data_IF_183388462627
#
_entry.id   IF_183388462627
#
_cell.length_a   1.000
_cell.length_b   1.000
_cell.length_c   1.000
_cell.angle_alpha   90.00
_cell.angle_beta   90.00
_cell.angle_gamma   90.00
#
_symmetry.space_group_name_H-M   'P 1'
#
loop_
_entity.id
_entity.type
_entity.pdbx_description
1 polymer ?
#
# COMPACT_ATOMS: atom_id res chain seq x y z
N UNK A 1 1.21 -16.91 -5.85
CA UNK A 1 0.22 -17.70 -6.49
C UNK A 1 -0.32 -16.81 -7.68
N UNK A 2 0.24 -16.50 -9.01
CA UNK A 2 0.17 -15.75 -9.86
C UNK A 2 -0.94 -16.68 -11.00
N UNK A 3 -1.36 -17.87 -10.70
CA UNK A 3 -1.67 -18.84 -11.30
C UNK A 3 -3.05 -18.89 -11.15
N UNK A 4 -4.21 -17.76 -11.39
CA UNK A 4 -5.73 -18.06 -11.08
C UNK A 4 -5.95 -17.38 -12.69
N UNK A 5 -6.34 -17.89 -13.13
CA UNK A 5 -7.35 -17.94 -14.50
C UNK A 5 -6.48 -17.94 -16.21
N UNK A 6 -5.98 -19.07 -16.06
CA UNK A 6 -5.22 -19.45 -17.54
C UNK A 6 -4.81 -18.02 -18.43
N UNK A 7 -4.01 -17.57 -17.25
CA UNK A 7 -2.81 -16.74 -17.99
C UNK A 7 -1.82 -17.71 -17.77
N UNK A 8 -0.53 -17.84 -18.66
CA UNK A 8 0.58 -18.31 -18.18
C UNK A 8 1.00 -17.40 -16.91
N UNK A 9 1.91 -18.34 -15.76
CA UNK A 9 2.43 -17.65 -15.47
C UNK A 9 3.61 -16.24 -15.04
N UNK A 10 3.26 -15.04 -14.83
CA UNK A 10 4.41 -14.28 -14.95
C UNK A 10 5.86 -14.81 -14.33
N UNK A 11 5.99 -16.21 -13.94
CA UNK A 11 7.31 -16.49 -13.49
C UNK A 11 7.64 -17.55 -14.57
N UNK A 12 6.61 -17.84 -15.32
CA UNK A 12 7.09 -18.41 -16.66
C UNK A 12 8.14 -17.66 -17.66
N UNK A 13 7.60 -16.06 -17.31
CA UNK A 13 8.25 -15.41 -18.39
C UNK A 13 9.88 -14.69 -18.67
N UNK A 14 10.12 -15.03 -19.37
CA UNK A 14 11.49 -14.06 -19.33
C UNK A 14 11.69 -13.17 -19.02
N UNK A 15 12.50 -12.29 -18.34
CA UNK A 15 12.92 -11.06 -17.54
C UNK A 15 12.68 -10.08 -18.57
N UNK A 16 13.02 -9.90 -19.23
CA UNK A 16 12.71 -8.76 -20.30
C UNK A 16 10.68 -9.12 -20.89
N UNK A 17 10.60 -9.92 -21.05
CA UNK A 17 8.69 -10.23 -21.30
C UNK A 17 8.21 -10.00 -20.14
N UNK A 18 8.47 -10.34 -18.84
CA UNK A 18 8.24 -9.74 -17.40
C UNK A 18 8.33 -8.15 -17.32
N UNK A 19 9.36 -7.87 -17.43
CA UNK A 19 9.21 -6.39 -17.21
C UNK A 19 8.52 -5.66 -18.25
N UNK A 20 8.33 -5.91 -19.34
CA UNK A 20 7.14 -5.51 -20.18
C UNK A 20 5.73 -5.74 -19.90
N UNK A 21 5.43 -6.65 -19.52
CA UNK A 21 4.30 -7.59 -19.04
C UNK A 21 3.49 -6.79 -17.88
N UNK A 22 4.44 -6.76 -17.01
CA UNK A 22 4.00 -5.25 -15.69
C UNK A 22 4.64 -4.28 -16.21
N UNK A 23 4.46 -3.82 -17.08
CA UNK A 23 4.57 -2.30 -18.23
C UNK A 23 5.60 -1.49 -17.36
N UNK A 24 6.84 -2.21 -16.24
CA UNK A 24 7.93 -2.15 -15.96
C UNK A 24 9.07 -0.95 -17.09
N UNK A 25 8.84 -1.51 -18.08
CA UNK A 25 9.32 -0.83 -19.32
C UNK A 25 8.70 -0.35 -20.46
N UNK A 26 9.35 0.23 -21.29
CA UNK A 26 8.51 0.64 -22.75
C UNK A 26 9.67 0.79 -23.86
N UNK A 27 9.48 -0.24 -24.67
CA UNK A 27 10.42 -0.01 -26.17
C UNK A 27 10.39 1.58 -26.74
N UNK A 28 11.27 2.20 -26.89
CA UNK A 28 11.84 3.63 -27.66
C UNK A 28 12.92 3.19 -28.61
N UNK A 29 12.50 3.64 -29.62
CA UNK A 29 13.10 3.15 -31.13
C UNK A 29 13.61 1.49 -30.70
N UNK A 30 15.05 0.97 -30.52
CA UNK A 30 15.36 -0.36 -30.20
C UNK A 30 15.45 -0.35 -28.74
N UNK A 31 15.84 0.97 -27.91
CA UNK A 31 16.07 0.59 -26.27
C UNK A 31 14.43 0.30 -25.51
N UNK A 32 14.84 -0.37 -24.59
CA UNK A 32 13.97 -0.43 -23.39
C UNK A 32 14.57 0.20 -22.87
N UNK A 33 13.71 1.32 -22.08
CA UNK A 33 13.39 2.51 -21.15
C UNK A 33 12.27 2.16 -20.27
N UNK A 34 12.87 2.69 -18.69
CA UNK A 34 12.14 2.01 -17.57
C UNK A 34 11.07 3.20 -17.83
N UNK A 35 9.64 3.11 -17.17
CA UNK A 35 8.81 3.67 -16.63
C UNK A 35 8.98 4.20 -15.35
N UNK A 36 8.09 5.16 -15.22
CA UNK A 36 7.84 5.51 -13.26
C UNK A 36 7.57 4.59 -12.75
N UNK A 37 6.85 3.96 -13.21
CA UNK A 37 6.33 2.60 -12.35
C UNK A 37 7.41 1.46 -12.04
N UNK A 38 8.48 1.02 -13.24
CA UNK A 38 9.36 0.43 -12.96
C UNK A 38 10.60 0.96 -11.97
N UNK A 39 10.52 2.45 -12.13
CA UNK A 39 11.39 3.00 -11.04
C UNK A 39 10.98 2.68 -9.76
N UNK A 40 9.95 3.07 -9.81
CA UNK A 40 8.97 2.67 -8.28
C UNK A 40 9.22 1.68 -7.56
N UNK A 41 9.07 0.36 -8.30
CA UNK A 41 8.70 -0.69 -7.96
C UNK A 41 10.13 -1.70 -7.53
N UNK A 42 11.15 -1.54 -8.56
CA UNK A 42 12.32 -2.10 -8.64
C UNK A 42 13.72 -1.14 -8.91
N UNK A 43 12.91 0.36 -8.99
CA UNK A 43 14.54 1.26 -9.70
C UNK A 43 15.46 0.97 -8.61
N UNK A 44 16.65 1.12 -9.03
CA UNK A 44 17.95 1.35 -8.09
C UNK A 44 17.58 2.85 -6.72
N UNK A 45 18.15 2.80 -5.55
CA UNK A 45 17.76 3.76 -4.64
C UNK A 45 17.84 4.88 -5.00
N UNK A 46 19.37 4.47 -5.44
CA UNK A 46 19.92 6.22 -6.23
C UNK A 46 19.24 7.22 -7.22
N UNK A 47 18.61 5.99 -8.21
CA UNK A 47 17.59 6.69 -9.06
C UNK A 47 16.12 6.98 -9.03
N UNK A 48 15.61 6.43 -7.88
CA UNK A 48 14.92 6.70 -7.39
C UNK A 48 15.19 7.88 -6.70
N UNK A 49 15.95 8.37 -5.77
CA UNK A 49 15.79 9.71 -5.24
C UNK A 49 16.07 10.46 -5.84
N UNK A 50 16.73 10.26 -7.25
CA UNK A 50 17.11 11.30 -8.52
C UNK A 50 16.05 11.66 -9.31
N UNK A 51 15.19 10.69 -9.57
CA UNK A 51 13.98 10.75 -10.27
C UNK A 51 12.93 10.90 -9.74
N UNK A 52 12.49 10.53 -8.64
CA UNK A 52 11.37 11.08 -7.87
C UNK A 52 11.85 11.22 -6.33
N UNK A 53 12.02 12.51 -6.07
CA UNK A 53 12.55 12.50 -4.70
C UNK A 53 11.69 12.44 -3.87
N UNK A 54 10.25 12.91 -4.01
CA UNK A 54 8.81 13.03 -3.06
C UNK A 54 8.94 11.32 -3.24
N UNK A 55 9.28 10.16 -3.49
CA UNK A 55 8.77 8.95 -3.15
C UNK A 55 9.16 8.31 -1.79
N UNK A 56 9.63 9.23 -0.91
CA UNK A 56 9.64 9.09 0.66
C UNK A 56 8.32 8.36 1.46
N UNK A 57 8.96 7.21 1.99
CA UNK A 57 7.94 7.15 2.49
C UNK A 57 8.60 6.31 4.69
N UNK A 58 7.50 6.53 5.78
CA UNK A 58 8.13 6.30 6.57
C UNK A 58 7.31 5.31 7.36
N UNK A 59 8.41 4.47 8.64
CA UNK A 59 6.77 3.49 9.57
C UNK A 59 7.36 4.44 10.41
N UNK A 60 6.46 4.82 11.70
CA UNK A 60 6.84 5.37 13.03
C UNK A 60 6.01 4.77 13.88
N UNK A 61 6.85 4.49 15.30
CA UNK A 61 6.17 4.51 16.12
C UNK A 61 6.15 5.18 17.46
N UNK A 62 4.65 5.44 18.08
CA UNK A 62 4.45 6.51 19.32
C UNK A 62 4.09 6.01 20.72
N UNK A 63 4.69 6.53 21.71
CA UNK A 63 3.71 6.52 22.99
C UNK A 63 3.81 7.76 23.51
N UNK A 64 2.77 8.11 23.47
CA UNK A 64 2.02 9.41 24.27
C UNK A 64 2.80 10.44 22.72
N UNK A 65 3.39 10.92 23.43
CA UNK A 65 4.19 12.02 22.36
C UNK A 65 5.90 11.60 22.16
N UNK A 66 6.04 10.71 22.68
CA UNK A 66 7.38 10.52 22.22
C UNK A 66 7.73 8.86 21.10
N UNK A 67 8.26 9.09 20.17
CA UNK A 67 8.66 8.47 18.69
C UNK A 67 9.67 7.40 19.09
N UNK A 68 9.38 6.05 19.61
CA UNK A 68 10.25 4.80 19.75
C UNK A 68 10.50 4.35 18.70
N UNK A 69 9.85 4.21 17.73
CA UNK A 69 10.59 4.15 16.55
C UNK A 69 10.41 5.10 15.16
N UNK A 70 11.56 5.32 14.08
CA UNK A 70 11.06 6.31 13.29
C UNK A 70 11.85 5.30 12.11
N UNK A 71 11.66 4.60 11.44
CA UNK A 71 12.22 4.47 9.86
C UNK A 71 11.98 5.20 8.95
N UNK A 72 12.67 5.77 7.83
CA UNK A 72 12.38 6.19 6.58
C UNK A 72 13.13 5.34 5.41
N UNK A 73 11.96 5.28 4.42
CA UNK A 73 12.44 4.40 3.66
C UNK A 73 12.65 4.90 1.99
N UNK A 74 13.56 4.98 1.34
CA UNK A 74 14.46 5.78 -0.24
C UNK A 74 14.53 4.50 -1.04
N UNK A 75 13.61 3.50 -0.81
CA UNK A 75 13.93 1.96 -1.29
C UNK A 75 12.88 1.60 -2.55
N UNK A 76 12.88 1.02 -3.31
CA UNK A 76 11.94 0.58 -4.18
C UNK A 76 10.81 -0.33 -3.64
N UNK A 77 9.35 0.00 -4.32
CA UNK A 77 8.38 -0.39 -3.43
C UNK A 77 8.00 -1.35 -2.83
N UNK A 78 8.38 -2.49 -3.95
CA UNK A 78 8.22 -3.81 -3.27
C UNK A 78 8.69 -4.18 -1.95
N UNK A 79 10.16 -3.75 -1.54
CA UNK A 79 10.71 -3.82 -0.65
C UNK A 79 10.34 -3.10 0.50
N UNK A 80 10.11 -1.70 0.47
CA UNK A 80 9.31 -1.03 1.27
C UNK A 80 7.63 -1.19 1.52
N UNK A 81 7.32 -2.19 0.71
CA UNK A 81 5.47 -2.83 1.08
C UNK A 81 5.73 -3.73 1.89
N UNK A 82 6.58 -4.77 1.63
CA UNK A 82 7.07 -5.95 2.45
C UNK A 82 7.91 -5.34 3.37
N UNK A 83 8.77 -4.36 4.03
CA UNK A 83 9.04 -3.94 5.27
C UNK A 83 8.12 -3.36 6.08
N UNK A 84 7.12 -2.80 5.34
CA UNK A 84 6.55 -1.83 6.41
C UNK A 84 5.40 -3.03 7.18
N UNK A 85 4.83 -3.65 6.14
CA UNK A 85 3.69 -5.07 6.59
C UNK A 85 4.51 -5.88 7.73
N UNK A 86 5.75 -5.99 8.20
CA UNK A 86 6.58 -6.73 8.59
C UNK A 86 6.56 -5.85 10.14
N UNK A 87 6.45 -4.71 10.12
CA UNK A 87 7.33 -3.73 11.00
C UNK A 87 5.82 -4.08 11.64
N UNK A 88 4.77 -3.82 10.86
CA UNK A 88 2.89 -3.90 11.69
C UNK A 88 3.19 -5.00 12.37
N UNK A 89 2.93 -6.29 11.13
CA UNK A 89 3.09 -7.88 12.29
C UNK A 89 3.69 -7.80 13.08
N UNK A 90 5.26 -7.46 13.61
CA UNK A 90 5.61 -7.81 14.84
C UNK A 90 5.05 -6.99 15.80
N UNK A 91 4.10 -5.71 15.97
CA UNK A 91 4.05 -4.96 16.54
C UNK A 91 2.44 -5.18 16.95
N UNK A 92 2.10 -6.68 16.30
CA UNK A 92 0.31 -6.39 16.50
C UNK A 92 0.39 -7.65 17.05
N UNK A 93 0.04 -7.44 18.66
CA UNK A 93 -0.05 -8.30 19.46
C UNK A 93 -1.06 -9.32 19.23
N UNK A 94 -1.12 -10.55 19.56
CA UNK A 94 -2.61 -11.32 19.33
C UNK A 94 -3.03 -11.65 20.95
N UNK A 95 -4.42 -11.33 21.11
CA UNK A 95 -4.74 -11.63 22.52
C UNK A 95 -5.93 -12.52 22.37
N UNK A 96 -5.50 -13.78 23.17
CA UNK A 96 -6.15 -14.91 23.33
C UNK A 96 -7.62 -14.89 24.04
N UNK A 97 -8.47 -15.17 23.25
CA UNK A 97 -9.98 -15.24 23.72
C UNK A 97 -10.38 -16.63 24.16
N UNK A 98 -10.64 -16.98 25.41
CA UNK A 98 -11.48 -18.12 25.76
C UNK A 98 -12.88 -18.59 25.29
N UNK A 99 -13.15 -19.66 24.15
CA UNK A 99 -14.83 -19.52 23.77
C UNK A 99 -14.96 -21.27 24.56
N UNK A 100 -15.46 -21.52 25.11
CA UNK A 100 -15.62 -22.78 25.70
C UNK A 100 -14.45 -23.18 26.31
N UNK A 101 -13.76 -24.28 25.22
CA UNK A 101 -12.84 -25.38 25.65
C UNK A 101 -11.73 -24.90 24.25
N UNK A 102 -12.26 -23.43 23.69
CA UNK A 102 -11.18 -23.39 22.79
C UNK A 102 -10.42 -21.97 23.07
N UNK A 103 -9.29 -22.04 22.17
CA UNK A 103 -8.44 -20.46 22.94
C UNK A 103 -8.43 -20.36 20.63
N UNK A 104 -8.93 -18.69 21.10
CA UNK A 104 -9.07 -18.18 19.67
C UNK A 104 -7.96 -16.94 20.20
N UNK A 105 -6.95 -17.07 19.21
CA UNK A 105 -5.97 -16.20 18.97
C UNK A 105 -6.58 -14.89 18.27
N UNK A 106 -6.61 -13.75 18.76
CA UNK A 106 -7.25 -12.00 17.77
C UNK A 106 -6.29 -11.35 17.94
N UNK A 107 -5.84 -11.16 16.60
CA UNK A 107 -4.43 -9.66 16.08
C UNK A 107 -5.51 -8.24 16.46
N UNK A 108 -4.48 -7.42 17.18
CA UNK A 108 -5.45 -5.73 17.11
C UNK A 108 -5.85 -5.54 15.31
N UNK A 109 -4.21 -5.81 14.76
CA UNK A 109 -4.86 -5.27 13.10
C UNK A 109 -5.47 -6.31 12.61
N UNK A 110 -6.20 -6.88 11.80
CA UNK A 110 -6.20 -7.84 10.27
C UNK A 110 -5.15 -7.63 9.68
N UNK A 111 -4.42 -8.82 9.62
CA UNK A 111 -3.00 -8.56 8.67
C UNK A 111 -3.74 -8.75 7.02
N UNK A 112 -4.65 -8.62 6.67
CA UNK A 112 -4.88 -8.60 5.20
C UNK A 112 -5.46 -7.30 4.83
N UNK A 113 -6.17 -6.83 5.89
CA UNK A 113 -6.45 -5.03 5.44
C UNK A 113 -5.85 -4.21 6.23
N UNK A 114 -4.35 -4.49 6.80
CA UNK A 114 -3.30 -3.52 7.00
C UNK A 114 -2.41 -4.02 5.22
N UNK A 115 -2.16 -4.88 5.17
CA UNK A 115 -2.08 -5.37 3.84
C UNK A 115 -2.22 -4.35 2.84
N UNK A 116 -3.69 -4.65 2.54
CA UNK A 116 -4.23 -3.85 1.45
C UNK A 116 -4.72 -2.35 2.05
N UNK A 117 -4.70 -1.80 2.91
CA UNK A 117 -4.05 -0.13 3.06
C UNK A 117 -3.13 -0.01 2.78
N UNK A 118 -1.61 -0.43 3.27
CA UNK A 118 -0.19 -0.39 3.01
C UNK A 118 -0.54 0.09 1.51
N UNK A 119 -0.75 -1.26 0.76
CA UNK A 119 -0.64 -1.31 -0.91
C UNK A 119 -1.39 0.32 -1.30
N UNK A 120 -2.50 0.42 -0.79
CA UNK A 120 -3.61 1.26 -1.29
C UNK A 120 -3.08 3.07 -1.21
N UNK A 121 -2.47 2.86 0.02
CA UNK A 121 -1.53 4.39 0.39
C UNK A 121 -0.23 4.06 -1.00
N UNK A 122 0.15 3.47 -1.11
CA UNK A 122 1.48 3.72 -2.54
C UNK A 122 0.45 3.75 -3.94
N UNK A 123 -0.12 3.10 -3.95
CA UNK A 123 -1.31 2.93 -4.84
C UNK A 123 -2.16 4.11 -5.51
N UNK A 124 -2.44 5.20 -4.63
CA UNK A 124 -2.98 5.83 -4.55
C UNK A 124 -2.11 7.83 -3.82
N UNK A 125 -1.01 7.47 -3.68
CA UNK A 125 -0.08 8.22 -3.54
C UNK A 125 -0.08 9.24 -4.60
N UNK A 126 -0.39 10.29 -4.55
CA UNK A 126 0.30 11.85 -5.43
C UNK A 126 1.77 11.81 -5.50
N UNK A 127 2.45 11.51 -6.54
CA UNK A 127 3.69 11.74 -6.61
C UNK A 127 4.73 13.37 -7.19
N UNK A 128 3.39 13.73 -7.19
CA UNK A 128 4.12 14.94 -7.69
C UNK A 128 4.22 16.12 -6.42
N UNK A 129 3.26 15.66 -5.07
CA UNK A 129 3.28 16.35 -3.81
C UNK A 129 4.85 16.09 -3.02
N UNK A 130 4.75 16.70 -2.30
CA UNK A 130 5.49 16.72 -0.95
C UNK A 130 4.85 16.35 0.02
N UNK A 131 5.96 15.49 1.05
CA UNK A 131 5.38 14.70 2.20
C UNK A 131 5.87 13.15 1.23
N UNK A 132 4.99 12.58 2.61
CA UNK A 132 5.53 10.59 2.45
C UNK A 132 4.50 10.03 2.63
N UNK A 133 4.41 8.55 2.50
CA UNK A 133 3.60 7.87 3.22
C UNK A 133 4.00 6.97 4.36
N UNK A 134 3.31 7.29 5.52
CA UNK A 134 3.37 6.79 6.59
C UNK A 134 2.20 6.19 7.53
N UNK A 135 3.05 5.23 7.50
CA UNK A 135 2.35 3.70 9.01
C UNK A 135 2.75 4.21 10.06
N UNK A 136 1.99 4.89 11.05
CA UNK A 136 2.10 5.29 12.12
C UNK A 136 1.26 4.20 13.03
N UNK A 137 1.81 3.65 14.40
CA UNK A 137 1.27 2.98 15.26
C UNK A 137 1.25 3.84 16.44
N UNK A 138 0.27 3.70 17.12
CA UNK A 138 0.26 4.62 18.28
C UNK A 138 -1.11 4.42 19.16
N UNK A 139 -1.10 4.88 20.59
CA UNK A 139 -2.20 4.72 21.67
C UNK A 139 -3.59 4.57 21.09
N UNK A 140 -4.03 5.17 20.15
CA UNK A 140 -5.43 5.23 19.10
C UNK A 140 -5.19 4.29 18.27
N UNK A 141 -4.44 3.74 17.46
CA UNK A 141 -4.03 2.59 16.94
C UNK A 141 -3.23 3.02 16.03
N UNK A 142 -3.22 2.03 14.33
CA UNK A 142 -2.78 2.09 12.80
C UNK A 142 -3.10 3.23 12.35
N UNK A 143 -2.92 4.21 11.91
CA UNK A 143 -2.63 5.18 11.18
C UNK A 143 -1.88 5.24 9.75
N UNK A 144 -2.58 4.94 8.25
CA UNK A 144 -1.99 5.22 7.42
C UNK A 144 -2.07 6.30 6.24
N UNK A 145 -1.75 7.21 6.05
CA UNK A 145 -1.43 8.43 5.46
C UNK A 145 -0.29 8.26 3.99
N UNK A 146 -0.90 8.97 3.09
CA UNK A 146 -0.48 9.07 2.19
C UNK A 146 -0.57 10.52 1.42
N UNK A 147 0.20 11.59 0.53
CA UNK A 147 0.18 12.86 0.19
C UNK A 147 -0.72 12.87 -0.97
N UNK A 148 -1.86 13.19 -0.87
CA UNK A 148 -2.70 13.00 -2.01
C UNK A 148 -4.48 13.08 -1.64
N UNK A 149 -5.40 13.77 -2.26
CA UNK A 149 -6.98 13.66 -1.88
C UNK A 149 -7.73 12.13 -2.68
N UNK A 150 -8.62 12.19 -2.52
CA UNK A 150 -9.85 11.24 -3.12
C UNK A 150 -9.22 11.72 -4.90
N UNK A 151 -9.53 11.34 -5.59
CA UNK A 151 -9.52 11.02 -7.31
C UNK A 151 -11.15 12.07 -7.73
N UNK A 152 -10.72 12.37 -8.70
CA UNK A 152 -12.44 13.54 -9.16
C UNK A 152 -13.24 12.01 -9.29
N UNK A 153 -14.71 12.31 -8.78
CA UNK A 153 -15.62 11.25 -8.16
C UNK A 153 -15.80 10.43 -7.11
N UNK A 154 -15.07 10.91 -6.73
CA UNK A 154 -14.59 9.89 -5.38
C UNK A 154 -14.79 10.58 -4.31
N UNK A 155 -15.72 10.60 -3.20
CA UNK A 155 -15.93 10.89 -1.69
C UNK A 155 -15.80 9.77 -1.06
N UNK A 156 -15.98 10.63 0.49
CA UNK A 156 -16.32 9.68 1.47
C UNK A 156 -17.66 8.93 1.07
N UNK A 157 -18.91 9.51 1.09
CA UNK A 157 -19.94 8.87 1.04
C UNK A 157 -20.22 7.70 0.23
N UNK A 158 -19.13 7.40 -1.60
CA UNK A 158 -19.52 6.80 -2.50
C UNK A 158 -18.05 5.72 -2.78
N UNK A 159 -17.38 6.04 -1.81
CA UNK A 159 -15.94 5.01 -1.71
C UNK A 159 -16.38 3.57 -1.78
N UNK A 160 -17.17 3.21 -1.40
CA UNK A 160 -17.86 1.62 -1.47
C UNK A 160 -18.51 1.25 -2.79
N UNK A 161 -18.92 2.55 -3.38
CA UNK A 161 -20.01 1.36 -4.60
C UNK A 161 -19.38 2.68 -6.09
N UNK A 162 -18.26 3.15 -5.99
CA UNK A 162 -17.92 3.85 -7.41
C UNK A 162 -17.05 2.76 -7.63
N UNK A 163 -17.06 3.08 -9.00
CA UNK A 163 -15.55 2.20 -9.76
C UNK A 163 -14.29 2.88 -9.08
N UNK A 164 -13.60 1.82 -9.31
CA UNK A 164 -12.29 1.94 -8.46
C UNK A 164 -11.41 2.92 -9.84
N UNK A 165 -11.02 4.11 -9.70
CA UNK A 165 -10.12 5.18 -10.36
C UNK A 165 -8.68 5.14 -9.63
N UNK A 166 -7.74 4.46 -9.91
CA UNK A 166 -6.18 5.30 -9.75
C UNK A 166 -5.57 5.69 -10.01
N UNK A 167 -5.17 6.76 -9.00
CA UNK A 167 -4.03 7.82 -9.56
C UNK A 167 -3.21 7.46 -10.97
N UNK A 168 -2.67 6.40 -10.48
CA UNK A 168 -1.23 5.52 -11.13
C UNK A 168 -2.08 4.18 -11.62
N UNK A 169 -2.78 4.36 -12.34
CA UNK A 169 -3.02 3.09 -13.07
C UNK A 169 -2.37 1.96 -13.50
N UNK A 170 -1.05 2.40 -13.98
CA UNK A 170 0.30 1.52 -14.33
C UNK A 170 0.58 1.16 -13.10
N UNK A 171 0.71 1.97 -11.97
CA UNK A 171 1.56 1.20 -10.91
C UNK A 171 0.78 0.22 -9.95
N UNK A 172 -1.02 0.54 -10.12
CA UNK A 172 -2.08 -0.09 -9.74
C UNK A 172 -2.21 -1.61 -10.26
N UNK A 173 -1.95 -1.27 -11.76
CA UNK A 173 -2.19 -2.49 -12.46
C UNK A 173 -0.91 -3.88 -11.93
N UNK A 174 -0.10 -2.85 -11.82
CA UNK A 174 1.57 -4.06 -11.25
C UNK A 174 0.93 -4.44 -10.27
N UNK A 175 0.50 -3.88 -9.56
CA UNK A 175 1.17 -4.42 -8.07
C UNK A 175 -0.24 -5.45 -7.83
N UNK A 176 -1.60 -5.24 -8.74
CA UNK A 176 -2.45 -6.09 -9.34
C UNK A 176 -2.06 -7.45 -9.70
N UNK A 177 -1.15 -7.39 -10.81
CA UNK A 177 -0.92 -8.29 -11.48
C UNK A 177 -0.05 -9.34 -10.54
N UNK A 178 1.19 -8.72 -9.80
CA UNK A 178 2.62 -9.63 -9.14
C UNK A 178 1.49 -10.06 -7.64
N UNK A 179 0.22 -9.80 -7.23
CA UNK A 179 -0.53 -9.79 -5.89
C UNK A 179 -0.53 -9.11 -5.26
N UNK A 180 0.06 -8.63 -5.24
CA UNK A 180 -0.25 -7.31 -3.86
C UNK A 180 -1.55 -6.34 -3.96
N UNK A 181 -2.30 -6.05 -4.74
CA UNK A 181 -3.03 -5.38 -4.48
C UNK A 181 -4.36 -6.06 -5.29
N UNK A 182 -5.41 -5.81 -4.44
CA UNK A 182 -6.84 -6.54 -4.58
C UNK A 182 -7.16 -6.48 -6.11
N UNK A 183 -7.77 -7.33 -7.08
CA UNK A 183 -8.06 -7.82 -8.37
C UNK A 183 -9.20 -7.05 -8.81
N UNK A 184 -10.27 -7.46 -7.51
CA UNK A 184 -11.53 -6.92 -7.95
C UNK A 184 -12.04 -5.51 -7.61
N UNK A 185 -11.57 -4.61 -7.00
CA UNK A 185 -11.68 -3.53 -6.54
C UNK A 185 -12.48 -3.50 -5.47
N UNK A 186 -12.51 -4.54 -4.57
CA UNK A 186 -13.07 -4.41 -3.19
C UNK A 186 -11.56 -4.58 -2.06
N UNK A 187 -10.69 -3.89 -2.42
CA UNK A 187 -9.58 -3.49 -1.50
C UNK A 187 -10.49 -2.70 -0.18
N UNK A 188 -11.08 -1.32 -0.44
CA UNK A 188 -11.77 -0.41 0.98
C UNK A 188 -12.56 -1.55 1.61
N UNK A 189 -13.28 -2.24 0.83
CA UNK A 189 -14.55 -4.00 1.19
C UNK A 189 -13.59 -4.73 2.41
N UNK A 190 -12.64 -5.36 1.89
CA UNK A 190 -11.53 -5.90 2.95
C UNK A 190 -10.61 -4.86 4.05
N UNK A 191 -10.82 -3.83 3.89
CA UNK A 191 -9.88 -2.99 5.22
C UNK A 191 -11.27 -2.74 6.16
N UNK A 192 -12.80 -2.43 5.71
CA UNK A 192 -13.86 -2.23 6.67
C UNK A 192 -14.03 -3.50 7.19
N UNK A 193 -13.96 -5.05 6.43
CA UNK A 193 -14.43 -6.14 6.73
C UNK A 193 -13.44 -6.67 7.68
N UNK A 194 -12.14 -6.39 7.72
CA UNK A 194 -11.04 -6.83 8.89
C UNK A 194 -10.55 -6.21 9.64
N UNK A 195 -11.41 -4.58 10.14
CA UNK A 195 -11.86 -3.79 11.46
C UNK A 195 -12.63 -4.03 11.84
N UNK A 196 -13.70 -5.03 11.12
CA UNK A 196 -14.95 -5.47 12.06
C UNK A 196 -15.25 -6.65 12.26
N UNK A 197 -14.67 -7.37 11.77
CA UNK A 197 -14.61 -8.93 11.78
C UNK A 197 -13.98 -9.03 13.39
N UNK A 198 -13.29 -8.32 14.04
CA UNK A 198 -12.85 -8.70 15.57
C UNK A 198 -13.72 -7.93 16.95
N UNK A 199 -14.94 -6.92 16.02
CA UNK A 199 -15.54 -6.16 17.05
C UNK A 199 -14.63 -4.74 17.23
N UNK A 200 -13.71 -4.38 16.06
CA UNK A 200 -13.20 -3.07 16.03
C UNK A 200 -14.19 -2.24 15.74
N UNK A 201 -14.19 -0.66 15.95
CA UNK A 201 -14.77 0.43 15.24
C UNK A 201 -14.43 0.53 13.86
N UNK A 202 -15.28 0.80 13.50
CA UNK A 202 -15.48 1.41 11.45
C UNK A 202 -13.89 1.92 11.40
N UNK A 203 -13.10 1.49 10.28
CA UNK A 203 -11.75 2.71 10.08
C UNK A 203 -12.41 4.31 9.26
N UNK A 204 -11.40 4.97 10.32
CA UNK A 204 -11.91 6.23 9.68
C UNK A 204 -11.24 6.67 8.25
N UNK A 205 -11.74 7.22 7.54
CA UNK A 205 -11.46 7.79 6.09
C UNK A 205 -10.97 9.40 6.16
N UNK A 206 -10.11 9.65 6.69
CA UNK A 206 -9.73 11.04 6.70
C UNK A 206 -9.16 11.73 5.25
N UNK A 207 -9.51 12.53 5.05
CA UNK A 207 -9.37 13.46 4.09
C UNK A 207 -9.03 14.83 4.60
N UNK A 208 -7.56 15.32 4.25
CA UNK A 208 -7.24 16.42 4.98
C UNK A 208 -6.96 17.03 3.58
N UNK A 209 -7.93 18.37 3.28
CA UNK A 209 -7.39 19.48 2.49
C UNK A 209 -5.82 20.07 2.79
N UNK A 210 -5.52 20.61 1.37
CA UNK A 210 -4.20 21.01 2.04
C UNK A 210 -4.02 22.32 2.46
N UNK A 211 -3.67 22.51 3.56
CA UNK A 211 -3.89 23.92 4.43
C UNK A 211 -3.62 24.62 3.19
N UNK A 212 -4.09 25.69 3.71
CA UNK A 212 -3.86 27.26 2.55
C UNK A 212 -2.30 28.04 3.07
N UNK A 213 -1.75 27.48 3.77
CA UNK A 213 -0.31 27.84 4.22
C UNK A 213 0.40 26.93 3.64
N UNK A 214 0.32 25.94 2.56
CA UNK A 214 1.26 24.77 2.03
C UNK A 214 1.40 25.03 0.66
#
# INVERSE_FOLDING_TARGET
DSAYNGEKSLLELPDDELDKALQLVVTVGDQLVPTYTGILLIGKPNKLQELMPTAESAYQMLRGTEVTANESFYQPLLYTIEQMIEFVNVRNPEQELEVGMFRISIPDFDKRAVREAIVNAFAHRDYTRLGRVLVQIDSDGLTISNPGGFVEGVTYSNILTVEPHGRNPLLADALKRIGLAERTGRGVDRIYEGSLRYGRECPCLLYTSPSPRD
#
